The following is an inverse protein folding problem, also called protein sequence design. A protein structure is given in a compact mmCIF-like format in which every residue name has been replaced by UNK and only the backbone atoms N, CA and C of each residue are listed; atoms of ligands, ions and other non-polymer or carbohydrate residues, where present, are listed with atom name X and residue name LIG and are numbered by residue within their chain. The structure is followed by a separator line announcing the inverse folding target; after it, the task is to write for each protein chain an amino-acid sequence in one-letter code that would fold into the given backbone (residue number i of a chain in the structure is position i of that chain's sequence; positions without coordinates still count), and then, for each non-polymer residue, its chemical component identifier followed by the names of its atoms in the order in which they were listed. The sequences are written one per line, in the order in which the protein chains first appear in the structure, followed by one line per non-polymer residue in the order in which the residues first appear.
data_IF_189467572654
#
_entry.id   IF_189467572654
#
_cell.length_a   1.000
_cell.length_b   1.000
_cell.length_c   1.000
_cell.angle_alpha   90.00
_cell.angle_beta   90.00
_cell.angle_gamma   90.00
#
_symmetry.space_group_name_H-M   'P 1'
#
loop_
_entity.id
_entity.type
_entity.pdbx_description
1 polymer ?
#
# COMPACT_ATOMS: atom_id res chain seq x y z
N UNK A 1 -25.18 13.18 -53.44
CA UNK A 1 -25.13 12.09 -52.32
C UNK A 1 -23.74 11.79 -51.62
N UNK A 2 -23.25 12.59 -50.82
CA UNK A 2 -22.00 12.31 -50.39
C UNK A 2 -22.19 11.58 -49.64
N UNK A 3 -21.61 10.07 -49.83
CA UNK A 3 -20.80 8.93 -49.30
C UNK A 3 -19.84 9.14 -48.17
N UNK A 4 -20.25 9.81 -47.22
CA UNK A 4 -18.81 9.91 -46.02
C UNK A 4 -19.19 8.72 -45.33
N UNK A 5 -17.71 7.89 -46.12
CA UNK A 5 -16.99 6.55 -45.68
C UNK A 5 -16.69 6.92 -44.24
N UNK A 6 -16.87 7.13 -42.92
CA UNK A 6 -15.95 7.27 -41.93
C UNK A 6 -15.30 6.27 -41.54
N UNK A 7 -13.76 6.86 -41.41
CA UNK A 7 -12.78 5.32 -41.56
C UNK A 7 -13.13 4.92 -40.25
N UNK A 8 -13.14 3.50 -40.35
CA UNK A 8 -13.61 2.61 -39.59
C UNK A 8 -12.31 2.76 -38.27
N UNK A 9 -12.05 3.53 -37.63
CA UNK A 9 -11.13 3.57 -36.08
C UNK A 9 -10.72 2.05 -35.94
N UNK A 10 -9.96 1.39 -36.77
CA UNK A 10 -9.33 0.01 -36.00
C UNK A 10 -8.88 0.37 -34.63
N UNK A 11 -9.20 0.53 -33.80
CA UNK A 11 -8.48 0.59 -32.50
C UNK A 11 -6.96 -0.13 -32.41
N UNK A 12 -6.30 -0.27 -32.35
CA UNK A 12 -4.86 -0.55 -32.33
C UNK A 12 -5.25 -1.84 -30.98
N UNK A 13 -5.03 -2.96 -31.22
CA UNK A 13 -5.06 -3.81 -29.65
C UNK A 13 -4.31 -3.73 -28.58
N UNK A 14 -4.53 -3.69 -27.45
CA UNK A 14 -4.14 -3.42 -26.46
C UNK A 14 -2.62 -3.77 -26.10
N UNK A 15 -1.83 -4.38 -26.64
CA UNK A 15 -0.35 -4.76 -26.67
C UNK A 15 0.48 -3.75 -26.96
N UNK A 16 0.44 -2.58 -27.73
CA UNK A 16 0.90 -1.79 -27.68
C UNK A 16 1.04 -0.80 -26.55
N UNK A 17 0.17 -0.46 -25.96
CA UNK A 17 -0.28 0.18 -24.74
C UNK A 17 0.93 -0.19 -23.58
N UNK A 18 1.09 -1.55 -23.38
CA UNK A 18 1.60 -2.39 -22.00
C UNK A 18 3.90 -1.68 -22.32
N UNK A 19 3.31 -2.00 -23.53
CA UNK A 19 5.47 -1.74 -23.77
C UNK A 19 5.49 -0.08 -23.63
N UNK A 20 4.40 0.70 -23.91
CA UNK A 20 4.44 2.29 -23.76
C UNK A 20 4.37 2.28 -22.57
N UNK A 21 3.39 2.10 -21.85
CA UNK A 21 3.23 2.10 -20.12
C UNK A 21 4.89 1.88 -19.29
N UNK A 22 5.34 0.21 -19.75
CA UNK A 22 6.71 0.28 -19.12
C UNK A 22 7.33 1.45 -19.35
N UNK A 23 7.64 1.59 -20.35
CA UNK A 23 8.85 2.59 -20.65
C UNK A 23 8.16 4.05 -20.67
N UNK A 24 6.94 4.19 -20.28
CA UNK A 24 6.93 5.83 -19.20
C UNK A 24 7.00 5.52 -18.29
N UNK A 25 7.14 4.50 -17.62
CA UNK A 25 7.19 4.30 -16.07
C UNK A 25 8.64 4.35 -15.79
N UNK A 26 9.54 4.03 -16.69
CA UNK A 26 10.90 3.77 -17.09
C UNK A 26 11.24 5.05 -16.71
N UNK A 27 10.99 6.03 -17.88
CA UNK A 27 10.68 7.18 -18.10
C UNK A 27 10.79 8.26 -17.07
N UNK A 28 9.60 8.21 -16.26
CA UNK A 28 9.73 8.86 -14.68
C UNK A 28 10.52 8.51 -14.12
N UNK A 29 10.79 7.00 -14.12
CA UNK A 29 11.77 6.76 -12.56
C UNK A 29 13.12 7.64 -13.82
N UNK A 30 13.40 7.26 -14.56
CA UNK A 30 14.74 8.25 -15.08
C UNK A 30 14.92 9.63 -14.90
N UNK A 31 14.29 9.97 -14.84
CA UNK A 31 13.62 11.97 -14.73
C UNK A 31 13.88 12.59 -13.10
N UNK A 32 13.72 11.57 -12.19
CA UNK A 32 14.15 11.98 -10.88
C UNK A 32 15.85 11.42 -10.54
N UNK A 33 16.54 12.47 -10.34
CA UNK A 33 17.63 12.45 -10.27
C UNK A 33 18.27 11.79 -9.03
N UNK A 34 18.11 10.40 -9.22
CA UNK A 34 18.13 9.37 -7.65
C UNK A 34 18.10 7.76 -8.29
N UNK A 35 18.57 7.27 -7.77
CA UNK A 35 18.19 5.84 -7.70
C UNK A 35 17.04 5.23 -8.05
N UNK A 36 16.82 4.43 -9.11
CA UNK A 36 15.13 4.19 -9.24
C UNK A 36 14.50 3.56 -8.15
N UNK A 37 12.84 4.67 -7.77
CA UNK A 37 12.71 4.38 -6.72
C UNK A 37 11.86 2.51 -6.41
N UNK A 38 12.51 1.72 -5.26
CA UNK A 38 12.41 0.88 -5.12
C UNK A 38 10.57 0.53 -5.18
N UNK A 39 10.14 -0.91 -5.93
CA UNK A 39 9.09 -0.87 -5.63
C UNK A 39 8.39 -1.47 -4.80
N UNK A 40 8.84 -1.35 -3.20
CA UNK A 40 8.17 -1.44 -2.54
C UNK A 40 7.42 0.06 -1.80
N UNK A 41 8.29 1.02 -2.32
CA UNK A 41 7.97 2.30 -2.00
C UNK A 41 6.61 2.59 -2.70
N UNK A 42 6.84 2.55 -3.96
CA UNK A 42 5.64 2.68 -4.97
C UNK A 42 4.33 1.87 -4.11
N UNK A 43 4.49 0.02 -3.81
CA UNK A 43 3.41 -0.51 -3.11
C UNK A 43 3.15 0.11 -2.05
N UNK A 44 3.44 0.96 -0.77
CA UNK A 44 3.19 1.56 -0.32
C UNK A 44 2.52 2.97 -0.34
N UNK A 45 2.84 3.22 -1.42
CA UNK A 45 2.12 4.96 -1.63
C UNK A 45 0.52 3.97 -2.04
N UNK A 46 0.58 3.61 -3.10
CA UNK A 46 -0.41 2.74 -3.47
C UNK A 46 -1.62 2.10 -2.96
N UNK A 47 -0.95 1.53 -1.53
CA UNK A 47 -1.56 0.49 -0.55
C UNK A 47 -2.45 1.85 0.58
N UNK A 48 -2.25 2.99 0.83
CA UNK A 48 -2.17 3.85 1.81
C UNK A 48 -4.11 4.31 1.12
N UNK A 49 -4.35 4.61 0.51
CA UNK A 49 -5.62 5.21 -0.35
C UNK A 49 -6.28 4.12 -0.41
N UNK A 50 -5.97 2.72 -1.01
CA UNK A 50 -6.51 1.67 -1.36
C UNK A 50 -7.55 1.01 -0.22
N UNK A 51 -6.40 0.86 0.89
CA UNK A 51 -7.15 0.35 2.22
C UNK A 51 -7.69 0.68 2.59
N UNK A 52 -8.28 2.33 2.69
CA UNK A 52 -9.29 3.29 3.15
C UNK A 52 -10.73 3.35 1.91
N UNK A 53 -10.52 2.36 0.91
CA UNK A 53 -11.71 2.21 0.21
C UNK A 53 -11.53 0.44 -0.13
N UNK A 54 -11.40 -0.58 1.42
CA UNK A 54 -11.41 -1.44 1.14
C UNK A 54 -10.41 -2.45 0.03
N UNK A 55 -9.87 -2.17 -1.29
CA UNK A 55 -9.18 -2.40 -2.11
C UNK A 55 -7.48 -2.56 -2.14
N UNK A 56 -7.58 -2.70 -0.82
CA UNK A 56 -5.86 -3.29 -0.85
C UNK A 56 -5.54 -4.83 -0.94
N UNK A 57 -6.13 -5.35 -2.38
CA UNK A 57 -5.43 -6.62 -2.93
C UNK A 57 -4.19 -6.74 -3.40
N UNK A 58 -3.49 -6.93 -3.57
CA UNK A 58 -2.30 -7.62 -4.22
C UNK A 58 -2.53 -7.49 -5.61
N UNK A 59 -3.62 -8.02 -6.06
CA UNK A 59 -3.87 -8.09 -7.71
C UNK A 59 -4.50 -6.77 -8.02
N UNK A 60 -5.07 -5.59 -7.01
CA UNK A 60 -5.54 -4.39 -7.73
C UNK A 60 -4.07 -3.46 -7.26
N UNK A 61 -3.06 -3.72 -6.66
CA UNK A 61 -2.30 -2.74 -6.27
C UNK A 61 -1.38 -3.34 -7.69
N UNK A 62 -1.26 -4.68 -8.43
CA UNK A 62 -0.48 -5.17 -9.45
C UNK A 62 -0.71 -4.35 -10.88
N UNK A 63 -2.57 -4.40 -10.60
CA UNK A 63 -3.02 -4.10 -12.22
C UNK A 63 -2.81 -2.26 -11.80
N UNK A 64 -2.21 -1.40 -10.89
CA UNK A 64 -2.22 0.26 -10.94
C UNK A 64 -1.08 0.37 -11.30
N UNK A 65 0.04 -0.73 -10.96
CA UNK A 65 1.39 -0.75 -11.30
C UNK A 65 1.74 -1.22 -12.71
N UNK A 66 0.50 -2.20 -13.88
CA UNK A 66 0.85 -2.36 -14.71
C UNK A 66 1.72 -3.50 -14.80
N UNK A 67 1.96 -4.54 -13.53
CA UNK A 67 2.77 -5.61 -13.34
C UNK A 67 1.54 -6.79 -13.02
N UNK A 68 1.78 -7.95 -13.81
CA UNK A 68 1.26 -9.45 -13.29
C UNK A 68 1.92 -9.28 -11.37
N UNK A 69 0.56 -10.24 -10.59
CA UNK A 69 1.17 -10.44 -9.47
C UNK A 69 2.32 -11.01 -8.91
N UNK A 70 2.49 -12.06 -9.85
CA UNK A 70 3.50 -13.00 -9.81
C UNK A 70 5.02 -12.26 -9.71
N UNK A 71 5.33 -11.31 -10.76
CA UNK A 71 6.25 -10.86 -11.36
C UNK A 71 6.31 -9.63 -9.94
N UNK A 72 5.44 -8.78 -9.83
CA UNK A 72 5.31 -7.53 -8.42
C UNK A 72 6.12 -8.79 -7.26
N UNK A 73 5.51 -9.84 -6.95
CA UNK A 73 6.28 -11.02 -5.40
C UNK A 73 7.54 -11.16 -6.18
N UNK A 74 8.14 -11.38 -7.17
CA UNK A 74 9.16 -11.87 -7.22
C UNK A 74 10.09 -10.53 -7.43
N UNK A 75 9.65 -9.62 -7.80
CA UNK A 75 10.47 -8.28 -7.21
C UNK A 75 10.72 -7.30 -6.04
N UNK A 76 9.79 -7.88 -5.25
CA UNK A 76 9.45 -7.26 -3.79
C UNK A 76 10.76 -8.41 -3.03
N UNK A 77 10.50 -9.84 -3.45
CA UNK A 77 11.82 -10.86 -2.94
C UNK A 77 12.98 -10.37 -3.02
N UNK A 78 13.33 -9.81 -4.14
CA UNK A 78 14.76 -9.07 -4.43
C UNK A 78 15.15 -8.23 -3.56
N UNK A 79 14.18 -7.37 -3.42
CA UNK A 79 13.82 -6.41 -2.10
C UNK A 79 14.27 -6.61 -0.51
N UNK A 80 14.09 -8.05 -0.52
CA UNK A 80 14.30 -8.41 0.86
C UNK A 80 13.16 -8.25 1.67
N UNK A 81 11.75 -7.77 0.82
CA UNK A 81 10.21 -7.59 1.44
C UNK A 81 9.29 -8.33 0.35
N UNK A 82 7.80 -8.39 1.39
CA UNK A 82 6.87 -9.08 0.93
C UNK A 82 5.73 -8.20 0.70
N UNK A 83 4.69 -8.18 0.25
CA UNK A 83 3.54 -7.67 -0.36
C UNK A 83 2.65 -7.24 1.08
N UNK A 84 2.83 -8.67 1.43
CA UNK A 84 2.14 -8.53 2.70
C UNK A 84 2.74 -8.32 4.11
N UNK A 85 3.72 -7.85 3.85
CA UNK A 85 5.18 -6.85 5.22
C UNK A 85 4.74 -5.62 4.98
N UNK A 86 5.09 -5.04 4.09
CA UNK A 86 4.30 -3.79 3.04
C UNK A 86 2.97 -3.65 3.82
N UNK A 87 2.16 -4.16 3.34
CA UNK A 87 0.44 -3.78 3.70
C UNK A 87 0.48 -3.82 5.65
N UNK A 88 1.18 -4.48 6.14
CA UNK A 88 1.25 -4.49 7.52
C UNK A 88 1.84 -3.35 8.24
N UNK A 89 3.16 -3.22 7.74
CA UNK A 89 3.40 -1.38 7.87
C UNK A 89 2.57 -0.66 7.75
N UNK A 90 1.77 -0.60 6.67
CA UNK A 90 0.84 0.83 6.02
C UNK A 90 0.18 0.75 6.91
N UNK A 91 -0.65 -0.31 7.36
CA UNK A 91 -2.17 -0.69 7.90
C UNK A 91 -1.39 -0.04 9.85
N UNK A 92 -0.40 -0.63 9.98
CA UNK A 92 -0.10 0.14 11.01
C UNK A 92 0.37 1.83 11.61
N UNK A 93 0.94 2.43 10.40
CA UNK A 93 1.11 3.54 10.09
C UNK A 93 -0.39 3.89 10.29
N UNK A 94 -1.22 3.83 9.04
CA UNK A 94 -2.49 4.50 9.51
C UNK A 94 -3.82 3.93 10.80
N UNK A 95 -3.17 3.02 11.15
CA UNK A 95 -3.95 2.97 12.63
C UNK A 95 -3.45 3.80 13.76
N UNK A 96 -2.21 3.69 13.52
CA UNK A 96 -1.36 5.10 14.27
C UNK A 96 -2.14 6.70 14.45
N UNK A 97 -2.24 6.91 13.10
CA UNK A 97 -2.75 8.05 12.43
C UNK A 97 -4.22 8.45 13.00
N UNK A 98 -4.93 7.00 12.80
CA UNK A 98 -6.36 7.37 12.97
C UNK A 98 -6.42 6.93 14.61
N UNK A 99 -5.44 6.28 15.65
CA UNK A 99 -5.64 6.28 16.99
C UNK A 99 -5.57 7.58 17.39
N UNK A 100 -4.84 8.58 17.10
CA UNK A 100 -4.25 10.39 17.25
C UNK A 100 -5.43 10.53 17.17
N UNK A 101 -6.49 10.86 16.41
CA UNK A 101 -7.29 11.83 16.05
C UNK A 101 -8.46 11.27 17.28
N UNK A 102 -8.15 10.52 17.86
CA UNK A 102 -9.45 10.30 19.22
C UNK A 102 -10.80 10.00 18.86
N UNK A 103 -11.46 10.18 17.95
CA UNK A 103 -12.78 10.14 17.51
C UNK A 103 -13.23 8.61 16.96
N UNK A 104 -12.70 8.06 16.49
CA UNK A 104 -12.92 7.07 15.93
C UNK A 104 -12.42 5.91 16.94
N UNK A 105 -13.92 4.45 17.04
CA UNK A 105 -13.53 3.71 17.87
C UNK A 105 -13.00 2.64 17.17
N UNK A 106 -12.15 1.43 18.47
CA UNK A 106 -11.32 0.71 18.20
C UNK A 106 -11.86 -0.40 17.18
N UNK A 107 -12.99 -0.26 16.70
CA UNK A 107 -13.50 -1.40 16.07
C UNK A 107 -13.29 -0.52 14.82
N UNK A 108 -14.09 0.69 14.44
CA UNK A 108 -14.47 1.46 13.51
C UNK A 108 -13.11 1.24 13.02
N UNK A 109 -11.78 1.78 13.63
CA UNK A 109 -10.56 1.32 13.15
C UNK A 109 -10.19 0.14 12.71
N UNK A 110 -10.45 -0.84 13.15
CA UNK A 110 -10.57 -2.25 12.80
C UNK A 110 -10.80 -2.36 11.07
N UNK A 111 -11.87 -2.05 10.90
CA UNK A 111 -12.72 -1.85 10.07
C UNK A 111 -12.90 -1.13 8.70
N UNK A 112 -12.28 -0.02 9.04
CA UNK A 112 -11.85 1.09 7.90
C UNK A 112 -10.43 0.15 7.53
N UNK A 113 -9.48 -0.18 8.20
CA UNK A 113 -8.20 -1.04 7.89
C UNK A 113 -8.22 -2.14 7.25
N UNK A 114 -9.38 -2.55 6.85
CA UNK A 114 -9.93 -3.92 6.09
C UNK A 114 -9.67 -5.17 7.21
N UNK A 115 -10.32 -5.44 8.22
CA UNK A 115 -10.34 -6.46 9.27
C UNK A 115 -11.67 -7.05 9.10
N UNK A 116 -11.78 -7.89 9.16
CA UNK A 116 -13.34 -8.30 9.36
C UNK A 116 -13.80 -8.86 10.47
N UNK A 117 -12.79 -8.73 11.93
CA UNK A 117 -13.21 -8.79 13.30
C UNK A 117 -12.17 -7.86 13.79
N UNK A 118 -12.96 -7.02 14.95
CA UNK A 118 -12.70 -6.20 15.51
C UNK A 118 -11.04 -6.69 15.95
N UNK A 119 -11.40 -7.94 16.64
CA UNK A 119 -9.97 -8.50 17.65
C UNK A 119 -8.86 -9.01 17.10
N UNK A 120 -8.71 -9.33 15.47
CA UNK A 120 -8.38 -9.02 14.36
C UNK A 120 -7.04 -7.94 14.55
N UNK A 121 -8.16 -6.99 14.57
CA UNK A 121 -7.28 -5.66 14.65
C UNK A 121 -6.35 -5.79 16.03
N UNK A 122 -6.76 -5.73 17.24
CA UNK A 122 -6.41 -5.97 17.99
C UNK A 122 -4.92 -7.06 18.03
N UNK A 123 -5.24 -7.76 17.85
CA UNK A 123 -4.52 -8.80 17.82
C UNK A 123 -2.97 -8.47 16.57
N UNK A 124 -3.31 -8.26 15.50
CA UNK A 124 -2.25 -7.35 14.63
C UNK A 124 -1.45 -6.28 15.70
N UNK A 125 -2.29 -5.41 15.75
CA UNK A 125 -1.90 -4.25 16.48
C UNK A 125 -0.93 -4.37 17.35
N UNK A 126 -1.33 -5.09 18.61
CA UNK A 126 -0.04 -6.08 19.35
C UNK A 126 0.93 -6.08 18.90
N UNK A 127 0.99 -7.38 18.18
CA UNK A 127 1.97 -8.05 17.55
C UNK A 127 3.11 -6.76 16.81
N UNK A 128 2.19 -5.55 16.42
CA UNK A 128 3.39 -4.47 15.60
C UNK A 128 4.04 -3.66 16.56
N UNK A 129 3.01 -3.04 17.83
CA UNK A 129 3.18 -2.07 18.94
C UNK A 129 3.76 -2.88 20.26
N UNK A 130 3.67 -3.87 20.48
CA UNK A 130 3.65 -4.79 21.35
C UNK A 130 2.64 -4.55 22.56
N UNK A 131 1.66 -3.42 21.92
CA UNK A 131 0.44 -3.01 23.22
C UNK A 131 -1.02 -3.11 22.55
N UNK A 132 -1.71 -3.02 23.36
CA UNK A 132 -3.17 -3.12 22.89
C UNK A 132 -3.65 -1.25 22.15
N UNK A 133 -4.54 -1.20 20.97
CA UNK A 133 -4.69 0.18 20.82
C UNK A 133 -5.47 1.37 21.53
N UNK A 134 -6.09 0.58 22.33
CA UNK A 134 -6.61 1.54 23.76
C UNK A 134 -5.07 2.05 24.45
N UNK A 135 -4.13 1.06 24.89
CA UNK A 135 -3.01 1.63 26.01
C UNK A 135 -2.19 2.54 24.88
N UNK A 136 -2.29 1.55 23.52
CA UNK A 136 -1.42 3.12 23.11
C UNK A 136 -1.84 4.46 22.73
N UNK A 137 -3.33 4.66 22.36
CA UNK A 137 -4.37 5.98 22.43
C UNK A 137 -3.65 6.52 23.42
N UNK A 138 -3.92 5.74 24.92
CA UNK A 138 -3.30 6.32 26.40
C UNK A 138 -2.01 7.10 26.56
N UNK A 139 -1.45 6.47 25.69
CA UNK A 139 -0.25 6.70 26.21
C UNK A 139 0.30 7.78 24.83
N UNK A 140 0.09 7.94 24.08
CA UNK A 140 0.39 9.10 23.13
C UNK A 140 -0.05 10.16 23.49
N UNK A 141 -1.51 9.99 24.34
CA UNK A 141 -2.17 11.17 24.75
C UNK A 141 -1.82 12.03 25.90
N UNK A 142 -0.72 11.43 26.47
CA UNK A 142 0.05 11.68 27.34
C UNK A 142 1.64 12.12 27.31
N UNK A 143 1.82 12.02 26.09
CA UNK A 143 3.32 12.47 25.26
C UNK A 143 3.11 13.27 24.04
N UNK A 144 3.53 14.87 24.17
CA UNK A 144 3.39 15.88 23.25
C UNK A 144 4.69 15.35 22.65
N UNK A 145 4.14 15.12 20.90
CA UNK A 145 5.38 14.83 20.22
C UNK A 145 6.74 15.14 20.10
N UNK A 146 7.13 13.95 20.44
CA UNK A 146 8.94 14.30 20.32
C UNK A 146 10.17 13.24 20.85
N UNK A 147 9.69 12.19 20.10
CA UNK A 147 11.06 11.33 19.79
C UNK A 147 9.96 10.04 19.20
N UNK A 148 10.13 9.47 18.23
CA UNK A 148 10.00 8.50 17.26
C UNK A 148 11.01 7.19 17.76
N UNK A 149 10.25 6.24 18.23
CA UNK A 149 10.98 5.32 18.40
C UNK A 149 11.37 4.52 17.38
N UNK A 150 12.34 4.74 17.05
CA UNK A 150 13.09 3.26 15.46
C UNK A 150 12.37 1.83 15.87
N UNK A 151 11.16 1.52 15.84
CA UNK A 151 10.63 0.09 15.77
C UNK A 151 11.62 -0.81 14.91
N UNK A 152 12.62 -1.25 15.31
CA UNK A 152 13.22 -2.94 14.53
C UNK A 152 12.52 -3.57 14.28
N UNK A 153 11.55 -3.82 13.21
CA UNK A 153 10.58 -5.26 13.31
C UNK A 153 11.35 -6.13 13.37
N UNK A 154 11.12 -7.11 14.45
CA UNK A 154 12.03 -8.72 14.06
C UNK A 154 11.84 -9.36 12.88
N UNK A 155 13.01 -9.85 12.38
CA UNK A 155 12.97 -10.16 11.20
C UNK A 155 12.25 -11.88 11.65
N UNK A 156 11.28 -11.63 10.51
CA UNK A 156 10.50 -13.20 10.65
C UNK A 156 11.55 -14.03 10.01
N UNK A 157 12.08 -15.04 11.25
CA UNK A 157 13.14 -15.95 11.03
C UNK A 157 12.15 -17.41 9.99
N UNK A 158 12.29 -17.82 8.95
CA UNK A 158 11.66 -19.00 8.26
C UNK A 158 11.17 -20.19 9.11
#
# INVERSE_FOLDING_TARGET
GLLLRAPALAFPLPTADRDQQERALTRLQSASDGAPMPLSMHVRHLLRPLLLMGNAGMDDVARRLGLHPRAMRRRLQKEGTTFESIKDEVRFAAARDLLMLGDLCIADIGATLDYGFPSSFVHAFRRWSGMSPARYRTQESITPAGDDPVISLPAVAS
#
